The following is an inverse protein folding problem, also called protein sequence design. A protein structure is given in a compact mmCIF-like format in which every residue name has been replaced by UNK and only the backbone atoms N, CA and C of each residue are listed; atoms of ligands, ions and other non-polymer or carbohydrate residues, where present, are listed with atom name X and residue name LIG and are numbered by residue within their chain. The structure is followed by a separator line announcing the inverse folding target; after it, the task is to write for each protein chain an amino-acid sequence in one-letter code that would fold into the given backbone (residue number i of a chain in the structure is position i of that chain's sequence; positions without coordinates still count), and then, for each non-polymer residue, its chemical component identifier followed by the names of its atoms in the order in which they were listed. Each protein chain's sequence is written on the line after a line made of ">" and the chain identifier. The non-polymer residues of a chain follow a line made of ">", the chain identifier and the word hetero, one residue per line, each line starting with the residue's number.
data_IF_637915540730
#
_entry.id   IF_637915540730
#
_cell.length_a   1.000
_cell.length_b   1.000
_cell.length_c   1.000
_cell.angle_alpha   90.00
_cell.angle_beta   90.00
_cell.angle_gamma   90.00
#
_symmetry.space_group_name_H-M   'P 1'
#
loop_
_entity.id
_entity.type
_entity.pdbx_description
1 polymer ?
#
# COMPACT_ATOMS: atom_id res chain seq x y z
N UNK A 1 16.32 11.98 -16.59
CA UNK A 1 15.78 11.61 -16.88
C UNK A 1 15.69 11.02 -16.63
N UNK A 2 15.41 12.12 -16.88
CA UNK A 2 15.21 11.31 -17.06
C UNK A 2 14.57 11.03 -16.61
N UNK A 3 14.15 11.23 -16.39
CA UNK A 3 13.60 10.73 -16.76
C UNK A 3 13.56 10.44 -16.99
N UNK A 4 13.79 11.10 -17.06
CA UNK A 4 12.76 10.25 -17.15
C UNK A 4 13.06 9.94 -16.99
N UNK A 5 12.41 10.64 -16.85
CA UNK A 5 12.13 9.65 -17.36
C UNK A 5 12.23 9.13 -17.40
N UNK A 6 11.93 10.55 -17.69
CA UNK A 6 11.87 10.08 -17.92
C UNK A 6 11.31 9.69 -18.46
N UNK A 7 11.22 9.98 -18.20
CA UNK A 7 10.57 9.30 -18.36
C UNK A 7 9.89 8.77 -18.69
N UNK A 8 10.24 9.47 -18.51
CA UNK A 8 9.90 8.67 -18.66
C UNK A 8 9.56 8.45 -19.00
N UNK A 9 10.09 9.37 -18.77
CA UNK A 9 9.49 8.34 -19.30
C UNK A 9 9.18 8.16 -19.28
N UNK A 10 9.20 8.90 -19.35
CA UNK A 10 8.65 8.02 -20.34
C UNK A 10 8.84 7.73 -20.07
N UNK A 11 8.84 8.37 -19.66
CA UNK A 11 8.11 7.47 -19.82
C UNK A 11 8.38 6.81 -19.70
N UNK A 12 8.27 7.54 -19.67
CA UNK A 12 7.53 6.58 -20.18
C UNK A 12 7.44 5.92 -20.34
N UNK A 13 7.31 6.13 -20.30
CA UNK A 13 7.39 4.95 -20.14
C UNK A 13 7.13 4.23 -20.74
N UNK A 14 7.13 4.68 -20.76
CA UNK A 14 7.53 3.53 -20.64
C UNK A 14 6.56 3.00 -21.21
N UNK A 15 6.45 2.88 -20.67
CA UNK A 15 6.54 1.43 -20.53
C UNK A 15 5.95 1.10 -20.92
N UNK A 16 6.06 0.95 -20.57
CA UNK A 16 5.89 -0.23 -21.14
C UNK A 16 5.68 -0.25 -20.74
N UNK A 17 5.10 -0.03 -20.71
CA UNK A 17 4.77 -0.72 -20.91
C UNK A 17 4.64 -1.36 -20.67
N UNK A 18 4.51 -1.01 -20.62
CA UNK A 18 3.74 -2.35 -20.23
C UNK A 18 3.66 -2.54 -19.99
N UNK A 19 3.63 -1.81 -19.77
CA UNK A 19 2.71 -2.42 -19.15
C UNK A 19 3.03 -2.13 -19.57
N UNK A 20 2.80 -1.93 -18.66
CA UNK A 20 2.22 -2.14 -18.71
C UNK A 20 1.80 -1.87 -19.04
N UNK A 21 1.71 -1.89 -18.82
CA UNK A 21 0.67 -2.08 -18.55
C UNK A 21 -0.18 -1.98 -18.64
N UNK A 22 -0.26 -1.51 -19.05
CA UNK A 22 -0.60 -2.16 -18.59
C UNK A 22 -1.37 -2.53 -18.22
N UNK A 23 -0.91 -2.13 -18.20
CA UNK A 23 -1.77 -3.05 -17.60
C UNK A 23 -1.69 -2.92 -17.14
N UNK A 24 -1.91 -2.58 -16.32
CA UNK A 24 -1.92 -2.45 -15.75
C UNK A 24 -2.39 -1.99 -14.74
N UNK A 25 -3.15 -1.64 -14.67
CA UNK A 25 -3.74 -1.19 -13.86
C UNK A 25 -5.46 -1.35 -13.50
N UNK A 26 -5.99 -1.99 -15.03
CA UNK A 26 -7.30 -2.68 -15.04
C UNK A 26 -7.01 -4.09 -14.38
N UNK A 27 -5.83 -4.50 -14.63
CA UNK A 27 -6.03 -5.83 -13.36
C UNK A 27 -5.60 -5.77 -12.12
N UNK A 28 -5.65 -4.78 -11.77
CA UNK A 28 -5.21 -4.68 -10.18
C UNK A 28 -5.84 -4.83 -9.12
N UNK A 29 -7.30 -4.71 -9.62
CA UNK A 29 -8.07 -5.10 -8.66
C UNK A 29 -8.34 -4.32 -7.61
N UNK A 30 -7.66 -3.35 -7.14
CA UNK A 30 -7.60 -2.97 -6.23
C UNK A 30 -8.45 -0.99 -6.33
N UNK A 31 -9.18 -0.80 -6.00
CA UNK A 31 -9.67 0.86 -6.22
C UNK A 31 -8.69 1.58 -4.68
N UNK A 32 -8.04 2.16 -5.09
CA UNK A 32 -7.27 3.19 -4.32
C UNK A 32 -8.35 4.00 -3.66
N UNK A 33 -9.17 4.62 -4.25
CA UNK A 33 -10.10 5.56 -3.64
C UNK A 33 -10.63 4.90 -2.67
N UNK A 34 -11.10 5.84 -1.96
CA UNK A 34 -11.95 5.43 -0.63
C UNK A 34 -12.83 6.98 0.59
N UNK A 35 -13.77 7.06 0.67
CA UNK A 35 -14.02 7.64 1.43
C UNK A 35 -13.91 8.32 3.13
N UNK A 36 -13.53 6.99 3.62
CA UNK A 36 -13.26 7.08 4.90
C UNK A 36 -12.32 5.68 4.95
N UNK A 37 -11.66 5.96 6.05
CA UNK A 37 -9.84 5.57 6.01
C UNK A 37 -10.50 4.66 7.72
N UNK A 38 -10.68 3.77 7.64
CA UNK A 38 -10.48 3.27 9.04
C UNK A 38 -9.67 1.94 9.70
N UNK A 39 -8.80 2.93 10.66
CA UNK A 39 -7.72 2.39 11.74
C UNK A 39 -8.21 2.27 12.94
N UNK A 40 -8.27 0.88 13.05
CA UNK A 40 -8.80 0.43 14.72
C UNK A 40 -7.64 1.12 15.94
N UNK A 41 -8.41 0.52 17.20
CA UNK A 41 -7.32 0.89 17.68
C UNK A 41 -5.71 -0.22 17.91
N UNK A 42 -6.24 -1.29 17.60
CA UNK A 42 -5.13 -2.46 17.86
C UNK A 42 -4.06 -1.87 16.56
N UNK A 43 -4.43 -1.60 15.64
CA UNK A 43 -3.63 -1.18 14.59
C UNK A 43 -2.97 0.00 14.65
N UNK A 44 -3.51 1.01 15.54
CA UNK A 44 -2.92 2.51 15.77
C UNK A 44 -1.83 2.05 16.76
N UNK A 45 -2.00 1.23 17.48
CA UNK A 45 -0.99 0.49 18.76
C UNK A 45 0.38 0.21 17.66
N UNK A 46 0.05 -0.48 16.63
CA UNK A 46 1.30 -0.96 16.15
C UNK A 46 2.04 0.46 15.07
N UNK A 47 1.05 0.96 14.78
CA UNK A 47 1.70 2.13 13.90
C UNK A 47 2.44 2.80 15.01
N UNK A 48 2.23 3.55 15.84
CA UNK A 48 2.98 4.00 16.96
C UNK A 48 4.67 3.42 17.27
N UNK A 49 4.13 1.85 17.25
CA UNK A 49 5.27 1.17 17.69
C UNK A 49 6.49 0.98 16.45
N UNK A 50 5.86 0.70 15.61
CA UNK A 50 6.78 1.15 14.11
C UNK A 50 7.19 1.95 13.49
N UNK A 51 6.98 3.00 13.83
CA UNK A 51 6.90 4.51 13.63
C UNK A 51 6.65 4.64 12.19
N UNK A 52 5.18 4.73 11.91
CA UNK A 52 4.94 4.59 11.18
C UNK A 52 2.79 5.48 11.45
N UNK A 53 2.61 6.97 11.18
CA UNK A 53 1.95 7.29 11.00
C UNK A 53 0.82 7.88 9.88
N UNK A 54 -0.30 8.26 10.37
CA UNK A 54 -1.31 8.24 9.41
C UNK A 54 -1.34 8.73 7.71
N UNK A 55 -0.53 9.84 7.84
CA UNK A 55 0.05 10.08 6.53
C UNK A 55 0.50 9.67 6.22
N UNK A 56 1.77 8.46 6.53
CA UNK A 56 2.29 7.31 5.95
C UNK A 56 1.55 6.26 4.97
N UNK A 57 0.42 6.01 5.94
CA UNK A 57 -0.66 5.17 5.53
C UNK A 57 -1.39 5.43 4.20
N UNK A 58 -1.40 6.81 4.12
CA UNK A 58 -1.90 7.42 3.09
C UNK A 58 -1.28 7.40 1.75
N UNK A 59 -0.06 7.78 2.14
CA UNK A 59 0.96 7.63 1.24
C UNK A 59 0.87 6.16 0.46
N UNK A 60 1.41 5.42 1.38
CA UNK A 60 1.34 4.30 0.28
C UNK A 60 0.49 3.58 0.21
N UNK A 61 -0.84 4.21 0.45
CA UNK A 61 -2.48 3.62 -0.44
C UNK A 61 -1.86 4.29 -1.63
N UNK A 62 -1.47 5.45 -1.72
CA UNK A 62 -1.23 6.02 -3.16
C UNK A 62 -0.50 5.55 -3.83
N UNK A 63 0.91 5.25 -3.60
CA UNK A 63 2.03 5.54 -4.34
C UNK A 63 2.65 3.88 -4.52
N UNK A 64 2.13 2.96 -2.96
CA UNK A 64 2.90 2.05 -3.15
C UNK A 64 2.40 0.70 -3.90
N UNK A 65 2.96 -0.34 -4.19
CA UNK A 65 3.20 -1.15 -5.06
C UNK A 65 2.49 -2.51 -4.40
N UNK A 66 1.25 -3.27 -4.87
CA UNK A 66 0.48 -4.67 -4.64
C UNK A 66 1.71 -5.89 -5.00
N UNK A 67 1.99 -6.34 -3.22
CA UNK A 67 2.63 -7.54 -3.56
C UNK A 67 1.74 -8.38 -3.69
N UNK A 68 1.31 -9.06 -5.27
CA UNK A 68 -0.17 -9.87 -5.52
C UNK A 68 0.65 -11.36 -4.88
N UNK A 69 1.73 -11.85 -4.67
CA UNK A 69 2.23 -13.20 -3.86
C UNK A 69 1.54 -13.40 -2.56
N UNK A 70 0.78 -11.86 -1.83
CA UNK A 70 0.40 -12.29 -0.65
C UNK A 70 -0.97 -11.56 -0.73
N UNK A 71 -1.65 -11.18 -1.62
CA UNK A 71 -3.21 -10.91 -1.93
C UNK A 71 -3.62 -12.00 -0.99
N UNK A 72 -4.82 -12.02 -0.51
CA UNK A 72 -5.98 -12.94 0.53
C UNK A 72 -7.03 -12.55 -0.12
N UNK A 73 -7.51 -13.71 -0.82
CA UNK A 73 -9.08 -13.45 -0.87
C UNK A 73 -9.58 -14.36 -0.33
N UNK A 74 -10.10 -14.40 0.49
CA UNK A 74 -11.28 -15.22 1.22
C UNK A 74 -13.12 -14.83 1.02
N UNK A 75 -13.80 -16.14 1.30
CA UNK A 75 -15.36 -15.37 1.50
C UNK A 75 -15.32 -14.91 2.32
N UNK A 76 -14.60 -13.84 2.84
CA UNK A 76 -15.57 -12.93 3.80
C UNK A 76 -14.45 -11.91 3.88
N UNK A 77 -13.27 -11.71 3.06
CA UNK A 77 -12.45 -10.39 2.99
C UNK A 77 -11.61 -10.77 1.69
N UNK A 78 -11.19 -9.71 1.64
CA UNK A 78 -10.29 -9.15 0.12
C UNK A 78 -8.96 -8.78 0.99
N UNK A 79 -7.67 -8.82 1.26
CA UNK A 79 -6.79 -8.16 1.53
C UNK A 79 -5.81 -7.81 0.54
N UNK A 80 -5.28 -6.59 0.38
CA UNK A 80 -4.09 -5.97 -0.17
C UNK A 80 -3.01 -5.72 0.23
N UNK A 81 -1.32 -6.54 0.08
CA UNK A 81 -0.33 -5.86 0.73
C UNK A 81 0.36 -4.89 -0.36
N UNK A 82 0.55 -3.79 0.12
CA UNK A 82 1.10 -2.85 -0.85
C UNK A 82 2.26 -1.93 0.03
N UNK A 83 3.37 -2.11 -0.46
CA UNK A 83 4.75 -1.68 -0.26
C UNK A 83 5.47 -0.53 -0.98
N UNK A 84 6.19 -0.05 0.14
CA UNK A 84 6.94 1.10 -0.78
C UNK A 84 7.29 1.83 0.57
N UNK A 85 8.16 2.55 0.19
CA UNK A 85 9.16 3.73 0.85
C UNK A 85 8.84 5.28 1.21
N UNK A 86 8.33 4.98 2.41
CA UNK A 86 7.86 6.40 2.85
C UNK A 86 8.59 7.74 2.73
N UNK A 87 8.30 9.02 2.60
CA UNK A 87 9.18 10.14 2.82
C UNK A 87 9.93 9.89 3.76
N UNK A 88 10.16 9.43 4.97
CA UNK A 88 11.50 9.77 5.89
C UNK A 88 12.27 7.76 5.47
N UNK A 89 12.12 8.18 4.43
CA UNK A 89 12.99 6.63 4.05
C UNK A 89 12.81 4.99 4.68
N UNK A 90 11.23 4.82 5.17
CA UNK A 90 11.32 3.59 5.72
C UNK A 90 10.42 2.80 4.85
N UNK A 91 10.68 1.83 4.59
CA UNK A 91 10.22 0.81 3.58
C UNK A 91 9.14 -0.11 4.76
N UNK A 92 7.96 -0.18 4.03
CA UNK A 92 7.05 -0.59 4.93
C UNK A 92 5.96 -1.35 4.09
N UNK A 93 5.50 -2.15 4.50
CA UNK A 93 3.84 -3.30 4.11
C UNK A 93 2.68 -2.91 4.87
N UNK A 94 1.53 -2.26 4.49
CA UNK A 94 0.69 -1.62 4.68
C UNK A 94 -0.24 -2.81 3.70
N UNK A 95 -1.24 -3.76 4.93
CA UNK A 95 -2.37 -4.62 4.41
C UNK A 95 -3.63 -3.47 4.60
N UNK A 96 -4.04 -3.66 3.06
CA UNK A 96 -5.90 -2.76 3.38
C UNK A 96 -6.47 -3.46 2.70
N UNK A 97 -7.79 -3.71 3.39
CA UNK A 97 -8.77 -4.28 2.99
C UNK A 97 -10.15 -3.18 2.79
N UNK A 98 -10.26 -3.29 1.17
CA UNK A 98 -11.38 -2.06 1.02
C UNK A 98 -12.74 -2.96 0.50
N UNK A 99 -13.72 -1.84 1.43
CA UNK A 99 -15.25 -2.23 1.73
C UNK A 99 -16.43 -1.80 0.73
N UNK A 100 -17.51 -2.35 0.37
CA UNK A 100 -18.44 -2.08 -0.37
C UNK A 100 -18.86 -0.73 -0.32
N UNK A 101 -18.50 -0.08 0.90
CA UNK A 101 -19.39 0.71 1.41
C UNK A 101 -18.53 2.09 1.01
N UNK A 102 -17.16 2.15 0.41
CA UNK A 102 -16.36 2.93 0.11
C UNK A 102 -15.12 3.31 1.87
N UNK A 103 -15.30 2.35 2.46
CA UNK A 103 -14.20 2.21 3.10
C UNK A 103 -13.06 1.66 2.93
N UNK A 104 -12.27 1.84 3.06
CA UNK A 104 -10.75 1.44 3.61
C UNK A 104 -10.08 0.84 4.92
N UNK A 105 -9.97 -0.45 5.00
CA UNK A 105 -9.96 -0.80 6.26
C UNK A 105 -8.54 -1.20 6.25
N UNK A 106 -7.47 -0.42 7.40
CA UNK A 106 -5.91 -0.96 7.49
C UNK A 106 -5.66 -2.65 8.09
N UNK A 107 -5.34 -2.86 8.08
CA UNK A 107 -5.35 -4.46 8.64
C UNK A 107 -4.28 -4.60 9.26
N UNK A 108 -2.95 -3.92 9.09
CA UNK A 108 -2.08 -4.09 9.67
C UNK A 108 -0.95 -3.26 9.15
N UNK A 109 0.11 -2.97 9.45
CA UNK A 109 1.25 -2.31 9.09
C UNK A 109 2.67 -3.09 9.49
N UNK A 110 3.50 -2.87 8.59
CA UNK A 110 5.24 -3.76 9.12
C UNK A 110 5.91 -3.23 8.54
N UNK A 111 7.08 -3.19 9.19
CA UNK A 111 8.34 -2.02 8.66
C UNK A 111 9.19 -3.42 7.84
N UNK A 112 9.82 -3.25 6.90
CA UNK A 112 10.49 -4.60 6.30
C UNK A 112 11.97 -4.55 6.76
N UNK A 113 12.64 -3.52 7.19
CA UNK A 113 13.55 -3.31 7.32
C UNK A 113 13.96 -3.61 8.99
N UNK A 114 13.22 -3.47 9.68
CA UNK A 114 13.58 -3.34 11.41
C UNK A 114 12.19 -4.42 11.87
N UNK A 115 12.71 -5.02 12.83
CA UNK A 115 11.57 -5.77 13.81
C UNK A 115 11.79 -5.12 14.93
N UNK A 116 10.55 -4.39 15.23
CA UNK A 116 10.06 -3.85 16.35
C UNK A 116 10.05 -4.22 17.48
N UNK A 117 9.66 -4.44 18.32
CA UNK A 117 9.29 -5.32 19.54
C UNK A 117 7.55 -4.66 20.22
N UNK A 118 6.83 -5.02 19.60
CA UNK A 118 5.14 -4.33 20.01
C UNK A 118 4.60 -5.61 21.07
N UNK A 119 4.16 -4.66 21.88
CA UNK A 119 3.34 -4.91 22.84
C UNK A 119 1.75 -4.66 22.35
N UNK A 120 1.37 -4.96 21.33
CA UNK A 120 0.00 -4.50 21.19
C UNK A 120 -1.11 -5.41 21.36
N UNK A 121 -2.14 -5.71 21.79
CA UNK A 121 -2.92 -6.53 22.32
C UNK A 121 -4.30 -6.26 21.90
#
# INVERSE_FOLDING_TARGET
>A
KNKQHTEQVNKRITVNPLSTAANENRTEGFDRRYNNLVITKHVRCRMACRHIDESEIKEILQSGSINYNKVEDDARRKTYPVEGTTHDNQRVRIVFSPKPNGQMVVVTCVDLDTEWSCDCK
#
